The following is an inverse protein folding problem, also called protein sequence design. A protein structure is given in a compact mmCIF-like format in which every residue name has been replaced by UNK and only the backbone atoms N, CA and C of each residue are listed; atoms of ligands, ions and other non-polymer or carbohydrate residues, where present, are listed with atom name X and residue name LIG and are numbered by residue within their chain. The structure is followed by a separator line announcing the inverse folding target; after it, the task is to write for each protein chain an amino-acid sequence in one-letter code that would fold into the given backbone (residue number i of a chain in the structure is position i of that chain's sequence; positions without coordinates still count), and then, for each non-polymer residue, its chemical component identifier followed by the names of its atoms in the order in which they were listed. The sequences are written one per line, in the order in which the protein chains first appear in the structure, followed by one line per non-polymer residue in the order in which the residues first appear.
data_IF_654710594893
#
_entry.id   IF_654710594893
#
_cell.length_a   1.000
_cell.length_b   1.000
_cell.length_c   1.000
_cell.angle_alpha   90.00
_cell.angle_beta   90.00
_cell.angle_gamma   90.00
#
_symmetry.space_group_name_H-M   'P 1'
#
loop_
_entity.id
_entity.type
_entity.pdbx_description
1 polymer ?
#
# COMPACT_ATOMS: atom_id res chain seq x y z
N UNK A 1 -3.11 19.58 -41.80
CA UNK A 1 -3.19 19.48 -40.39
C UNK A 1 -3.24 18.45 -39.84
N UNK A 2 -2.34 18.26 -38.96
CA UNK A 2 -2.11 16.86 -37.66
C UNK A 2 -2.54 15.45 -38.44
N UNK A 3 -1.38 14.67 -38.18
CA UNK A 3 -1.16 13.79 -38.17
C UNK A 3 -1.62 13.62 -36.33
N UNK A 4 -2.74 13.28 -36.35
CA UNK A 4 -2.83 12.27 -34.69
C UNK A 4 -3.16 10.80 -35.14
N UNK A 5 -2.80 9.21 -34.80
CA UNK A 5 -2.30 8.53 -33.88
C UNK A 5 -3.79 7.44 -33.75
N UNK A 6 -3.49 6.71 -35.05
CA UNK A 6 -4.59 5.74 -35.17
C UNK A 6 -4.12 4.32 -34.37
N UNK A 7 -3.20 4.77 -32.85
CA UNK A 7 -3.29 3.32 -31.92
C UNK A 7 -3.37 3.75 -30.69
N UNK A 8 -3.88 4.45 -30.28
CA UNK A 8 -4.57 5.05 -28.85
C UNK A 8 -5.77 4.46 -28.34
N UNK A 9 -6.23 3.80 -28.66
CA UNK A 9 -7.80 3.07 -28.85
C UNK A 9 -7.72 1.65 -27.78
N UNK A 10 -6.45 1.11 -27.79
CA UNK A 10 -6.59 -0.01 -26.94
C UNK A 10 -6.26 -0.59 -25.29
N UNK A 11 -5.39 0.73 -25.16
CA UNK A 11 -4.74 0.60 -23.90
C UNK A 11 -5.00 1.72 -22.70
N UNK A 12 -6.08 2.63 -22.79
CA UNK A 12 -6.68 3.40 -21.95
C UNK A 12 -7.95 3.45 -22.43
N UNK A 13 -8.48 3.35 -20.68
CA UNK A 13 -10.03 3.72 -20.26
C UNK A 13 -10.54 4.86 -20.80
N UNK A 14 -12.05 4.67 -21.18
CA UNK A 14 -13.01 5.85 -21.49
C UNK A 14 -12.33 6.91 -20.21
N UNK A 15 -11.93 7.76 -20.31
CA UNK A 15 -11.99 9.29 -19.16
C UNK A 15 -10.41 9.73 -18.90
N UNK A 16 -9.44 8.76 -19.33
CA UNK A 16 -7.98 9.19 -18.95
C UNK A 16 -6.93 9.15 -20.04
N UNK A 17 -6.31 10.76 -19.82
CA UNK A 17 -5.77 11.18 -21.15
C UNK A 17 -4.22 9.96 -21.00
N UNK A 18 -4.04 8.64 -19.92
CA UNK A 18 -2.99 8.11 -20.44
C UNK A 18 -2.95 6.69 -19.71
N UNK A 19 -1.72 5.73 -20.26
CA UNK A 19 -2.49 4.28 -19.68
C UNK A 19 -2.30 4.21 -18.44
N UNK A 20 -3.16 3.91 -17.58
CA UNK A 20 -3.01 3.92 -15.95
C UNK A 20 -2.20 2.63 -15.30
N UNK A 21 -1.74 1.16 -16.22
CA UNK A 21 -1.54 0.46 -16.24
C UNK A 21 -0.39 0.16 -16.70
N UNK A 22 0.63 1.54 -17.26
CA UNK A 22 1.94 1.58 -17.38
C UNK A 22 3.15 1.26 -16.57
N UNK A 23 3.80 0.31 -16.74
CA UNK A 23 5.05 -0.26 -15.98
C UNK A 23 5.82 1.38 -15.06
N UNK A 24 5.82 2.75 -16.10
CA UNK A 24 6.38 3.40 -15.23
C UNK A 24 5.78 3.88 -14.05
N UNK A 25 4.63 3.97 -14.04
CA UNK A 25 3.46 4.06 -12.59
C UNK A 25 3.96 3.04 -11.73
N UNK A 26 3.98 1.80 -12.36
CA UNK A 26 3.93 0.50 -11.27
C UNK A 26 5.43 0.39 -10.54
N UNK A 27 6.87 0.45 -10.99
CA UNK A 27 7.97 0.16 -10.85
C UNK A 27 7.89 1.32 -9.17
N UNK A 28 7.29 2.39 -9.10
CA UNK A 28 7.58 3.10 -8.37
C UNK A 28 7.02 2.64 -6.81
N UNK A 29 5.58 2.27 -7.42
CA UNK A 29 4.84 1.86 -6.28
C UNK A 29 4.89 0.92 -5.90
N UNK A 30 5.25 -0.31 -6.72
CA UNK A 30 6.32 -1.51 -6.12
C UNK A 30 7.65 -1.07 -4.75
N UNK A 31 8.28 -0.10 -5.34
CA UNK A 31 9.65 -0.23 -4.89
C UNK A 31 9.03 0.65 -3.64
N UNK A 32 8.17 1.12 -3.53
CA UNK A 32 7.85 1.76 -2.38
C UNK A 32 6.85 0.58 -0.99
N UNK A 33 6.25 -0.57 -1.88
CA UNK A 33 5.72 -1.86 -1.27
C UNK A 33 6.53 -2.44 -0.43
N UNK A 34 8.08 -2.69 -1.48
CA UNK A 34 8.92 -3.47 -0.84
C UNK A 34 9.73 -2.29 0.23
N UNK A 35 9.82 -1.51 -0.23
CA UNK A 35 10.63 -0.54 1.06
C UNK A 35 9.85 -0.48 2.52
N UNK A 36 8.12 -0.38 2.32
CA UNK A 36 7.30 -0.83 3.54
C UNK A 36 7.88 -2.35 3.99
N UNK A 37 7.75 -2.68 3.04
CA UNK A 37 8.09 -4.49 3.34
C UNK A 37 9.15 -4.87 4.43
N UNK A 38 10.02 -4.19 4.33
CA UNK A 38 11.64 -4.09 4.74
C UNK A 38 12.14 -3.32 5.88
N UNK A 39 11.07 -2.32 6.26
CA UNK A 39 10.98 -1.56 7.41
C UNK A 39 10.11 -2.34 8.54
N UNK A 40 8.81 -3.16 7.75
CA UNK A 40 7.96 -3.84 9.15
C UNK A 40 8.50 -5.07 9.26
N UNK A 41 9.20 -5.68 8.43
CA UNK A 41 10.36 -6.85 8.52
C UNK A 41 11.43 -6.40 9.64
N UNK A 42 11.89 -5.16 9.40
CA UNK A 42 12.95 -4.85 10.59
C UNK A 42 12.26 -4.59 11.96
N UNK A 43 11.31 -4.19 12.01
CA UNK A 43 10.77 -3.91 13.23
C UNK A 43 9.66 -4.67 13.59
N UNK A 44 9.35 -5.97 12.69
CA UNK A 44 9.17 -7.42 13.34
C UNK A 44 10.03 -7.97 14.10
N UNK A 45 11.50 -7.97 13.53
CA UNK A 45 12.73 -8.38 14.04
C UNK A 45 12.89 -8.33 15.36
N UNK A 46 13.36 -6.90 15.71
CA UNK A 46 13.39 -6.03 16.91
C UNK A 46 12.02 -6.49 17.68
N UNK A 47 10.67 -6.58 17.49
CA UNK A 47 9.74 -7.61 18.33
C UNK A 47 9.82 -8.94 18.36
N UNK A 48 10.29 -9.89 17.96
CA UNK A 48 10.89 -10.69 17.86
C UNK A 48 12.08 -11.16 19.01
N UNK A 49 13.23 -9.70 18.93
CA UNK A 49 14.26 -9.79 20.36
C UNK A 49 15.21 -10.54 18.97
N UNK A 50 15.64 -10.45 17.85
CA UNK A 50 16.79 -10.95 16.65
C UNK A 50 17.18 -9.76 17.23
N UNK A 51 16.96 -8.29 16.98
CA UNK A 51 17.20 -7.28 17.34
C UNK A 51 17.41 -6.50 18.57
N UNK A 52 18.47 -5.79 18.94
CA UNK A 52 18.38 -5.32 20.44
C UNK A 52 18.45 -4.07 20.50
N UNK A 53 18.33 -3.06 19.28
CA UNK A 53 18.26 -1.81 19.23
C UNK A 53 17.61 -1.43 17.72
N UNK A 54 16.56 -0.39 17.93
CA UNK A 54 15.81 0.20 16.84
C UNK A 54 16.89 1.33 16.14
N UNK A 55 16.92 1.16 15.05
CA UNK A 55 17.54 2.55 14.73
C UNK A 55 16.43 3.53 14.50
N UNK A 56 16.12 4.69 15.17
CA UNK A 56 15.76 5.74 15.14
C UNK A 56 16.04 7.14 15.00
N UNK A 57 16.25 7.82 13.64
CA UNK A 57 16.74 8.98 13.51
C UNK A 57 16.49 10.37 13.73
N UNK A 58 15.51 9.84 14.54
CA UNK A 58 14.56 11.54 15.14
C UNK A 58 14.18 11.43 16.24
N UNK A 59 13.90 10.15 17.03
CA UNK A 59 13.53 10.08 18.37
C UNK A 59 14.08 8.88 19.08
N UNK A 60 15.26 8.59 18.46
CA UNK A 60 16.26 7.76 19.43
C UNK A 60 15.11 6.34 20.40
N UNK A 61 15.48 6.53 21.66
CA UNK A 61 14.79 5.91 22.34
C UNK A 61 13.41 5.43 22.45
N UNK A 62 12.62 6.78 21.81
CA UNK A 62 11.45 6.88 21.62
C UNK A 62 10.51 5.61 20.54
N UNK A 63 11.39 5.34 19.62
CA UNK A 63 10.89 3.92 18.85
C UNK A 63 10.51 2.76 19.62
N UNK A 64 11.68 2.17 20.57
CA UNK A 64 11.67 1.29 21.39
C UNK A 64 10.82 1.23 22.51
N UNK A 65 10.13 2.53 23.01
CA UNK A 65 8.78 2.92 23.81
C UNK A 65 7.56 2.39 23.36
N UNK A 66 7.80 3.13 21.69
CA UNK A 66 6.32 2.86 21.08
C UNK A 66 6.42 0.98 20.42
N UNK A 67 7.24 0.27 20.49
CA UNK A 67 7.40 -1.29 19.95
C UNK A 67 7.03 -1.92 21.48
N UNK A 68 7.26 -1.52 22.49
CA UNK A 68 7.23 -2.07 24.14
C UNK A 68 5.66 -1.86 24.07
N UNK A 69 4.84 -0.75 23.82
CA UNK A 69 3.97 -0.55 24.25
C UNK A 69 2.79 -2.10 24.72
N UNK A 70 1.61 -1.25 24.97
CA UNK A 70 0.56 -1.99 25.28
C UNK A 70 0.06 -2.17 23.92
N UNK A 71 -0.01 -1.65 22.99
CA UNK A 71 -0.77 -1.58 21.68
C UNK A 71 -0.01 -3.14 21.12
N UNK A 72 1.53 -3.38 21.09
CA UNK A 72 2.28 -4.39 20.89
C UNK A 72 2.25 -5.37 22.09
N UNK A 73 1.80 -5.47 23.46
CA UNK A 73 1.18 -6.28 24.05
C UNK A 73 -0.27 -6.80 23.87
N UNK A 74 -1.18 -6.13 23.93
CA UNK A 74 -2.13 -6.29 23.29
C UNK A 74 -3.12 -7.13 22.38
N UNK A 75 -1.63 -7.04 21.05
CA UNK A 75 -2.19 -7.74 20.14
C UNK A 75 -1.03 -9.23 19.79
N UNK A 76 -1.78 -10.40 20.16
CA UNK A 76 -0.88 -11.70 19.89
C UNK A 76 0.17 -11.90 18.96
N UNK A 77 0.25 -10.86 17.52
CA UNK A 77 1.09 -11.03 16.39
C UNK A 77 1.87 -9.74 16.75
N UNK A 78 2.98 -9.55 16.33
CA UNK A 78 3.39 -8.44 16.68
C UNK A 78 3.23 -7.15 15.19
N UNK A 79 2.73 -6.49 15.18
CA UNK A 79 2.40 -5.42 14.48
C UNK A 79 3.15 -5.12 13.45
N UNK A 80 4.83 -5.08 13.49
CA UNK A 80 5.26 -5.30 12.51
C UNK A 80 5.19 -6.25 11.64
N UNK A 81 5.41 -7.50 12.01
CA UNK A 81 5.00 -8.40 11.17
C UNK A 81 3.48 -8.78 10.18
N UNK A 82 2.65 -8.07 10.66
CA UNK A 82 1.25 -8.06 10.37
C UNK A 82 1.99 -7.11 9.33
N UNK A 83 1.99 -5.92 9.38
CA UNK A 83 2.61 -5.22 8.01
C UNK A 83 3.14 -5.86 7.26
N UNK A 84 4.39 -6.44 7.49
CA UNK A 84 5.59 -7.27 6.61
C UNK A 84 4.68 -8.10 5.56
N UNK A 85 3.60 -8.67 6.45
CA UNK A 85 2.79 -9.50 5.88
C UNK A 85 1.79 -8.86 4.64
N UNK A 86 1.60 -7.93 5.08
CA UNK A 86 0.65 -7.23 4.26
C UNK A 86 0.75 -6.55 3.30
N UNK A 87 2.23 -5.60 3.41
CA UNK A 87 2.87 -5.07 2.22
C UNK A 87 3.96 -6.00 1.34
N UNK A 88 3.74 -7.28 1.44
CA UNK A 88 4.98 -8.37 1.35
C UNK A 88 3.64 -9.09 0.18
N UNK A 89 1.82 -9.22 0.74
CA UNK A 89 1.04 -8.90 -0.39
C UNK A 89 1.01 -8.38 -1.13
N UNK A 90 0.99 -7.19 -0.66
CA UNK A 90 0.70 -5.45 -1.58
C UNK A 90 2.20 -5.76 -2.63
N UNK A 91 2.87 -6.01 -2.32
CA UNK A 91 4.11 -5.99 -3.54
C UNK A 91 4.02 -7.24 -4.76
N UNK A 92 3.77 -8.73 -3.77
CA UNK A 92 3.63 -9.83 -4.87
C UNK A 92 2.03 -9.26 -5.92
N UNK A 93 1.25 -8.30 -5.08
CA UNK A 93 -0.14 -8.17 -6.21
C UNK A 93 0.38 -6.82 -7.22
N UNK A 94 1.50 -6.25 -6.92
CA UNK A 94 1.51 -5.28 -8.06
C UNK A 94 2.18 -5.61 -8.70
N UNK A 95 3.50 -7.04 -8.11
CA UNK A 95 4.40 -6.78 -9.51
C UNK A 95 3.54 -8.20 -10.22
N UNK A 96 2.31 -8.96 -9.66
CA UNK A 96 1.88 -10.08 -10.01
C UNK A 96 0.66 -9.79 -11.03
N UNK A 97 1.03 -8.92 -12.22
CA UNK A 97 0.05 -8.72 -13.25
C UNK A 97 0.16 -7.71 -14.65
N UNK A 98 0.09 -8.07 -15.74
CA UNK A 98 0.15 -7.54 -16.82
C UNK A 98 -0.86 -5.96 -17.53
N UNK A 99 -0.49 -5.92 -18.49
CA UNK A 99 -0.28 -4.45 -19.28
C UNK A 99 -1.73 -4.44 -19.40
N UNK A 100 -2.84 -5.31 -19.47
CA UNK A 100 -4.37 -5.49 -19.61
C UNK A 100 -5.46 -5.75 -18.58
N UNK A 101 -4.38 -5.66 -16.77
CA UNK A 101 -5.11 -6.01 -15.82
C UNK A 101 -6.48 -5.07 -15.67
N UNK A 102 -6.89 -4.05 -15.66
CA UNK A 102 -7.92 -3.59 -15.89
C UNK A 102 -9.42 -4.58 -16.51
N UNK A 103 -9.47 -5.06 -17.50
CA UNK A 103 -9.98 -5.41 -18.18
C UNK A 103 -10.57 -6.94 -17.90
N UNK A 104 -9.32 -8.23 -18.06
CA UNK A 104 -9.14 -9.12 -18.18
C UNK A 104 -9.09 -9.53 -16.52
N UNK A 105 -8.62 -8.78 -15.24
CA UNK A 105 -8.46 -9.45 -13.76
C UNK A 105 -9.13 -7.80 -12.75
N UNK A 106 -10.14 -7.31 -13.39
CA UNK A 106 -10.43 -5.81 -12.34
C UNK A 106 -10.40 -6.47 -10.97
N UNK A 107 -10.84 -7.65 -10.49
CA UNK A 107 -10.47 -8.83 -9.23
C UNK A 107 -9.67 -7.91 -8.17
N UNK A 108 -8.38 -8.47 -9.17
CA UNK A 108 -7.01 -8.07 -8.59
C UNK A 108 -6.32 -7.03 -8.15
N UNK A 109 -7.13 -5.77 -9.05
CA UNK A 109 -7.01 -4.52 -9.07
C UNK A 109 -8.27 -3.74 -7.32
N UNK A 110 -9.05 -4.48 -8.00
CA UNK A 110 -9.48 -4.23 -6.06
C UNK A 110 -9.35 -4.69 -5.20
N UNK A 111 -8.91 -5.90 -5.08
CA UNK A 111 -7.88 -6.86 -4.16
C UNK A 111 -6.97 -5.81 -3.72
N UNK A 112 -5.82 -5.06 -4.47
CA UNK A 112 -4.84 -4.42 -4.60
C UNK A 112 -4.94 -2.84 -3.41
N UNK A 113 -6.26 -2.46 -4.29
CA UNK A 113 -6.67 -1.32 -3.57
C UNK A 113 -7.63 -1.47 -2.32
N UNK A 114 -7.91 -2.56 -1.90
CA UNK A 114 -8.31 -2.98 -0.41
C UNK A 114 -7.45 -3.17 0.25
N UNK A 115 -6.38 -3.90 -0.08
CA UNK A 115 -5.17 -4.43 0.86
C UNK A 115 -4.66 -2.94 0.92
N UNK A 116 -4.02 -2.05 0.34
CA UNK A 116 -3.84 -0.84 0.26
C UNK A 116 -4.30 0.55 1.16
N UNK A 117 -5.57 0.49 0.80
CA UNK A 117 -7.01 1.17 2.16
C UNK A 117 -6.31 0.18 3.08
N UNK A 118 -6.31 -0.55 3.69
CA UNK A 118 -6.35 -1.49 5.15
C UNK A 118 -4.63 -1.00 5.43
N UNK A 119 -3.96 -1.28 4.62
CA UNK A 119 -2.28 -0.79 4.82
C UNK A 119 -2.52 0.77 5.48
N UNK A 120 -3.33 1.92 4.57
CA UNK A 120 -3.51 3.26 5.04
C UNK A 120 -4.08 3.44 6.46
N UNK A 121 -5.24 3.00 6.66
CA UNK A 121 -6.20 2.92 7.57
C UNK A 121 -5.17 2.67 8.87
N UNK A 122 -4.57 1.41 9.07
CA UNK A 122 -4.07 0.98 9.83
C UNK A 122 -2.72 1.93 10.23
N UNK A 123 -1.89 2.47 9.50
CA UNK A 123 -0.96 3.40 9.42
C UNK A 123 -1.43 4.62 10.25
N UNK A 124 -2.67 4.83 9.44
CA UNK A 124 -2.74 6.05 10.47
C UNK A 124 -3.75 6.35 11.72
N UNK A 125 -4.43 4.62 11.75
CA UNK A 125 -4.56 4.82 13.39
C UNK A 125 -3.23 4.53 14.20
N UNK A 126 -2.30 3.50 13.97
CA UNK A 126 -0.95 3.53 14.85
C UNK A 126 -0.50 4.66 15.11
N UNK A 127 -0.23 5.71 14.15
CA UNK A 127 0.75 7.29 14.11
C UNK A 127 -0.48 8.10 15.01
N UNK A 128 -1.61 7.78 15.32
CA UNK A 128 -2.75 8.63 15.61
C UNK A 128 -2.61 8.16 17.17
N UNK A 129 -2.41 6.63 17.50
CA UNK A 129 -2.47 5.80 18.64
C UNK A 129 -0.78 6.34 19.66
N UNK A 130 0.05 6.01 18.86
CA UNK A 130 1.62 6.53 19.45
C UNK A 130 1.47 7.67 20.50
N UNK A 131 0.92 9.07 20.28
CA UNK A 131 1.04 9.87 21.16
C UNK A 131 0.21 9.17 21.95
N UNK A 132 -1.11 9.37 22.05
CA UNK A 132 -2.44 8.85 23.42
C UNK A 132 -1.48 7.90 23.85
N UNK A 133 -0.69 6.67 23.80
CA UNK A 133 -0.52 5.26 24.62
C UNK A 133 0.89 5.57 25.35
N UNK A 134 2.49 5.93 24.31
CA UNK A 134 3.56 6.08 25.00
C UNK A 134 4.26 7.45 24.97
N UNK A 135 3.27 8.54 24.41
CA UNK A 135 4.02 10.10 24.34
C UNK A 135 5.37 10.30 23.61
N UNK A 136 5.61 9.14 22.53
CA UNK A 136 6.57 9.45 21.92
C UNK A 136 6.21 9.01 20.44
N UNK A 137 7.43 9.17 19.83
CA UNK A 137 7.17 8.74 17.90
C UNK A 137 8.41 7.81 17.40
N UNK A 138 8.02 7.00 16.93
CA UNK A 138 8.48 6.24 15.84
C UNK A 138 8.81 6.60 14.57
N UNK A 139 10.23 7.00 14.17
CA UNK A 139 10.57 7.49 12.90
C UNK A 139 9.86 6.91 11.73
N UNK A 140 10.64 5.52 11.87
CA UNK A 140 10.11 4.21 10.67
C UNK A 140 8.61 3.95 10.78
N UNK A 141 7.77 4.56 11.89
CA UNK A 141 6.71 4.23 11.96
C UNK A 141 5.55 5.17 10.93
N UNK A 142 6.16 6.46 11.25
CA UNK A 142 5.62 7.49 10.45
C UNK A 142 6.08 7.41 8.88
N UNK A 143 7.36 6.72 8.67
CA UNK A 143 8.07 6.82 7.26
C UNK A 143 6.72 5.64 6.98
N UNK A 144 6.66 4.36 7.20
CA UNK A 144 5.54 3.18 6.66
C UNK A 144 4.24 4.06 6.25
N UNK A 145 3.76 5.08 7.55
CA UNK A 145 2.45 5.35 6.81
C UNK A 145 2.27 6.39 5.88
N UNK A 146 3.49 7.16 5.40
CA UNK A 146 3.41 7.82 4.54
C UNK A 146 3.82 7.31 3.49
N UNK A 147 4.51 6.08 3.36
CA UNK A 147 4.16 5.28 2.18
C UNK A 147 3.37 4.85 1.65
N UNK A 148 2.33 4.05 2.86
CA UNK A 148 1.01 3.64 2.73
C UNK A 148 0.08 4.53 1.97
N UNK A 149 0.29 5.79 2.43
CA UNK A 149 -0.75 6.97 1.99
C UNK A 149 -0.31 7.23 0.71
N UNK A 150 1.22 7.13 -0.39
CA UNK A 150 1.67 7.76 -0.89
C UNK A 150 0.92 6.73 -2.55
N UNK A 151 1.12 5.07 -1.34
CA UNK A 151 0.46 3.83 -2.60
C UNK A 151 -0.91 4.09 -2.62
N UNK A 152 -1.33 4.80 -1.70
CA UNK A 152 -3.29 4.43 -1.82
C UNK A 152 -4.05 5.95 -3.07
N UNK A 153 -2.89 6.84 -2.69
CA UNK A 153 -2.81 7.75 -3.89
C UNK A 153 -3.06 7.52 -5.01
N UNK A 154 -2.14 6.76 -5.54
CA UNK A 154 -1.23 6.17 -6.81
C UNK A 154 -2.38 5.36 -7.21
N UNK A 155 -2.81 3.76 -6.45
CA UNK A 155 -3.68 3.79 -6.69
C UNK A 155 -5.01 3.92 -6.82
N UNK A 156 -5.28 5.19 -6.32
CA UNK A 156 -6.78 5.36 -6.02
C UNK A 156 -7.32 5.76 -8.11
N UNK A 157 -6.28 6.10 -8.90
CA UNK A 157 -6.42 6.19 -10.41
C UNK A 157 -6.83 4.65 -10.88
N UNK A 158 -6.22 3.80 -11.01
CA UNK A 158 -6.27 2.30 -11.23
C UNK A 158 -7.70 1.73 -10.95
N UNK A 159 -8.39 1.77 -9.52
CA UNK A 159 -9.30 1.71 -8.78
C UNK A 159 -10.62 2.08 -9.52
N UNK A 160 -10.37 3.97 -9.82
CA UNK A 160 -11.73 4.47 -10.43
C UNK A 160 -12.10 3.76 -12.03
N UNK A 161 -11.06 3.41 -12.39
CA UNK A 161 -10.76 2.72 -13.93
C UNK A 161 -11.63 1.79 -13.86
N UNK A 162 -10.91 0.50 -12.93
CA UNK A 162 -11.48 -0.78 -12.84
C UNK A 162 -13.20 -0.79 -12.29
N UNK A 163 -13.38 0.30 -11.20
CA UNK A 163 -14.88 0.28 -10.92
C UNK A 163 -16.06 0.46 -11.75
N UNK A 164 -15.15 1.41 -12.92
CA UNK A 164 -16.16 2.06 -13.89
C UNK A 164 -16.34 0.97 -14.84
N UNK A 165 -15.50 -0.03 -14.80
CA UNK A 165 -16.00 -1.42 -15.82
C UNK A 165 -16.68 -2.10 -14.78
N UNK A 166 -16.67 -2.44 -14.04
CA UNK A 166 -17.67 -3.43 -13.36
C UNK A 166 -18.78 -2.70 -12.87
N UNK A 167 -19.21 -1.67 -12.96
CA UNK A 167 -20.30 -1.24 -12.92
C UNK A 167 -21.12 -1.01 -13.97
N UNK A 168 -20.21 -0.88 -15.11
CA UNK A 168 -20.98 -0.50 -16.87
C UNK A 168 -21.32 -2.06 -17.29
N UNK A 169 -20.69 -3.43 -16.65
CA UNK A 169 -21.20 -4.77 -16.97
C UNK A 169 -22.11 -5.12 -15.44
N UNK A 170 -21.98 -4.73 -14.90
CA UNK A 170 -22.84 -5.21 -13.75
C UNK A 170 -24.72 -4.47 -14.32
N UNK A 171 -24.74 -3.53 -15.03
CA UNK A 171 -26.01 -2.59 -15.47
C UNK A 171 -26.30 -3.45 -16.48
N UNK A 172 -25.70 -4.41 -17.00
CA UNK A 172 -26.37 -5.59 -18.57
C UNK A 172 -26.54 -6.85 -17.80
N UNK A 173 -26.74 -7.22 -17.17
CA UNK A 173 -27.22 -8.64 -16.49
C UNK A 173 -28.60 -8.22 -17.06
N UNK A 174 -29.35 -8.97 -18.13
CA UNK A 174 -30.41 -9.11 -17.98
C UNK A 174 -31.39 -9.88 -17.03
N UNK A 175 -32.37 -9.72 -15.47
CA UNK A 175 -32.61 -9.84 -14.79
C UNK A 175 -33.64 -10.80 -15.37
#
# INVERSE_FOLDING_TARGET
MTRSNCSAGYWTPPGQESNPSAWRRRIPIAVLALVGCATSTYLALYQYGVLTDVWDPIFGSGSEAVLTSTLSTALPVPDGAIGAAAYLVEAVLELAGGRRRWADRSLLVLTLGLVAAGLGVAGLVLVIAQPLLTGTFCSLCLASAVISIAVLVLVRSEISAAWTHVRQHGNNRPI
#
